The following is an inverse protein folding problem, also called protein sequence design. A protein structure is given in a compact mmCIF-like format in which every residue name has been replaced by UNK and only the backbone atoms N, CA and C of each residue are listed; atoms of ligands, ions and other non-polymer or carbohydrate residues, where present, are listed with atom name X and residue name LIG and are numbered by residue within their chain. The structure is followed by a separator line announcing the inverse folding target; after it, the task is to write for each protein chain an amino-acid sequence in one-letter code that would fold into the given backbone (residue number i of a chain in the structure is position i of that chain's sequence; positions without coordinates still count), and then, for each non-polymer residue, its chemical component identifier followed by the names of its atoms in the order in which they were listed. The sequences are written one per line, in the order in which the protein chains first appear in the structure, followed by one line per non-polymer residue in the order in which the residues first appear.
data_IF_116543999012
#
_entry.id   IF_116543999012
#
_cell.length_a   1.000
_cell.length_b   1.000
_cell.length_c   1.000
_cell.angle_alpha   90.00
_cell.angle_beta   90.00
_cell.angle_gamma   90.00
#
_symmetry.space_group_name_H-M   'P 1'
#
loop_
_entity.id
_entity.type
_entity.pdbx_description
1 polymer ?
#
# COMPACT_ATOMS: atom_id res chain seq x y z
N UNK A 1 -7.85 -14.82 10.17
CA UNK A 1 -6.58 -14.32 9.43
C UNK A 1 -7.01 -14.16 7.98
N UNK A 2 -6.46 -12.78 7.16
CA UNK A 2 -6.70 -12.97 6.20
C UNK A 2 -5.35 -12.80 5.42
N UNK A 3 -5.36 -13.25 4.27
CA UNK A 3 -3.90 -13.16 3.31
C UNK A 3 -4.52 -12.07 1.81
N UNK A 4 -3.62 -10.87 2.18
CA UNK A 4 -3.22 -9.91 1.03
C UNK A 4 -2.52 -10.46 0.25
N UNK A 5 -2.59 -9.91 -0.99
CA UNK A 5 -1.59 -10.09 -2.50
C UNK A 5 -1.16 -8.33 -2.55
N UNK A 6 -0.22 -8.09 -2.70
CA UNK A 6 0.08 -6.66 -3.23
C UNK A 6 0.90 -7.01 -4.93
N UNK A 7 0.36 -6.07 -5.58
CA UNK A 7 0.97 -6.45 -7.25
C UNK A 7 1.33 -4.99 -7.87
N UNK A 8 1.67 -5.05 -8.74
CA UNK A 8 2.40 -3.52 -9.63
C UNK A 8 2.19 -3.94 -11.09
N UNK A 9 2.91 -3.42 -12.25
CA UNK A 9 3.12 -3.76 -13.82
C UNK A 9 4.51 -4.62 -13.63
N UNK A 10 5.09 -5.03 -12.35
CA UNK A 10 5.87 -5.92 -12.35
C UNK A 10 5.55 -7.45 -12.40
N UNK A 11 4.11 -7.84 -12.10
CA UNK A 11 3.62 -8.73 -12.38
C UNK A 11 2.82 -9.42 -13.79
N UNK A 12 3.34 -8.14 -14.74
CA UNK A 12 2.20 -8.00 -16.30
C UNK A 12 1.02 -8.71 -15.83
N UNK A 13 0.62 -9.40 -16.85
CA UNK A 13 -1.01 -9.89 -17.18
C UNK A 13 -1.07 -10.79 -15.97
N UNK A 14 -2.27 -10.28 -15.09
CA UNK A 14 -2.45 -11.22 -14.67
C UNK A 14 -4.09 -11.89 -14.42
N UNK A 15 -4.07 -13.46 -14.43
CA UNK A 15 -5.34 -14.24 -14.66
C UNK A 15 -6.63 -13.72 -13.55
N UNK A 16 -6.70 -12.92 -13.55
CA UNK A 16 -7.86 -12.24 -11.61
C UNK A 16 -9.02 -13.30 -11.45
N UNK A 17 -9.49 -14.14 -12.78
CA UNK A 17 -10.75 -15.31 -12.38
C UNK A 17 -9.97 -16.34 -11.99
N UNK A 18 -8.91 -16.47 -12.00
CA UNK A 18 -8.03 -17.73 -11.52
C UNK A 18 -7.30 -17.46 -10.04
N UNK A 19 -7.48 -16.16 -10.06
CA UNK A 19 -6.65 -15.78 -8.74
C UNK A 19 -7.77 -16.11 -7.82
N UNK A 20 -8.89 -15.85 -8.36
CA UNK A 20 -10.68 -15.19 -7.22
C UNK A 20 -10.73 -17.01 -7.25
N UNK A 21 -10.67 -17.26 -8.19
CA UNK A 21 -11.27 -19.17 -7.93
C UNK A 21 -10.28 -20.28 -6.75
N UNK A 22 -9.11 -19.50 -7.02
CA UNK A 22 -8.34 -20.29 -5.60
C UNK A 22 -8.45 -20.52 -4.59
N UNK A 23 -9.22 -19.18 -4.14
CA UNK A 23 -9.70 -18.58 -2.79
C UNK A 23 -8.39 -18.21 -1.68
N UNK A 24 -7.79 -18.58 -2.43
CA UNK A 24 -5.90 -18.14 -1.54
C UNK A 24 -6.16 -16.60 -0.81
N UNK A 25 -6.88 -15.36 -1.78
CA UNK A 25 -6.55 -14.18 -1.46
C UNK A 25 -7.74 -13.56 -1.11
N UNK A 26 -7.70 -13.31 0.08
CA UNK A 26 -9.08 -12.26 1.08
C UNK A 26 -8.80 -10.82 0.14
N UNK A 27 -7.70 -10.16 -0.16
CA UNK A 27 -7.64 -8.75 -0.70
C UNK A 27 -6.53 -8.77 -1.43
N UNK A 28 -6.44 -7.25 -2.24
CA UNK A 28 -5.20 -6.90 -3.08
C UNK A 28 -5.09 -5.32 -2.81
N UNK A 29 -3.46 -5.58 -2.36
CA UNK A 29 -2.88 -4.04 -2.77
C UNK A 29 -2.58 -3.75 -3.87
N UNK A 30 -2.65 -2.33 -4.29
CA UNK A 30 -2.48 -2.24 -5.79
C UNK A 30 -1.79 -1.25 -6.41
N UNK A 31 -0.69 -1.41 -6.82
CA UNK A 31 -0.31 0.01 -6.98
C UNK A 31 -0.45 0.88 -8.02
N UNK A 32 -0.77 2.40 -7.28
CA UNK A 32 -1.02 3.15 -7.80
C UNK A 32 -0.11 4.27 -8.43
N UNK A 33 0.93 4.74 -7.55
CA UNK A 33 1.82 5.34 -8.33
C UNK A 33 3.11 4.46 -8.05
N UNK A 34 3.79 4.64 -8.92
CA UNK A 34 5.28 4.33 -9.07
C UNK A 34 6.37 5.54 -9.40
N UNK A 35 7.75 4.87 -9.33
CA UNK A 35 8.57 6.27 -9.05
C UNK A 35 9.83 6.15 -10.53
N UNK A 36 10.20 6.65 -11.45
CA UNK A 36 11.34 6.44 -12.23
C UNK A 36 11.97 7.90 -11.78
N UNK A 37 13.16 7.85 -11.62
CA UNK A 37 13.99 8.46 -11.01
C UNK A 37 13.76 9.69 -10.25
N UNK A 38 12.97 9.55 -9.25
CA UNK A 38 12.13 10.63 -8.38
C UNK A 38 11.04 11.28 -9.11
N UNK A 39 10.58 10.50 -10.12
CA UNK A 39 9.22 10.80 -10.67
C UNK A 39 8.36 10.07 -10.52
N UNK A 40 6.95 10.91 -9.58
CA UNK A 40 5.99 9.91 -9.95
C UNK A 40 5.63 9.29 -11.17
N UNK A 41 4.78 8.43 -11.79
CA UNK A 41 3.97 8.00 -12.54
C UNK A 41 3.15 6.99 -11.91
N UNK A 42 1.59 7.31 -12.95
CA UNK A 42 0.62 5.51 -12.74
C UNK A 42 1.40 4.72 -13.34
N UNK A 43 1.22 4.01 -12.41
CA UNK A 43 1.72 2.36 -12.65
C UNK A 43 0.38 1.97 -13.72
N UNK A 44 1.32 1.24 -15.00
CA UNK A 44 0.50 1.07 -16.34
C UNK A 44 -0.56 0.03 -15.88
N UNK A 45 -0.12 -1.35 -14.80
CA UNK A 45 -1.08 -2.05 -14.73
C UNK A 45 -2.30 -1.36 -13.79
N UNK A 46 -2.54 -0.27 -12.80
CA UNK A 46 -2.78 0.22 -12.28
C UNK A 46 -4.79 -0.07 -12.10
N UNK A 47 -5.07 0.24 -13.58
CA UNK A 47 -6.38 0.80 -14.22
C UNK A 47 -7.07 -0.86 -14.70
N UNK A 48 -6.23 -1.57 -14.72
CA UNK A 48 -6.18 -3.16 -15.42
C UNK A 48 -7.00 -3.63 -14.51
N UNK A 49 -5.58 -3.74 -13.23
CA UNK A 49 -5.99 -4.43 -12.25
C UNK A 49 -7.43 -4.30 -11.41
N UNK A 50 -7.29 -2.80 -10.94
CA UNK A 50 -8.44 -2.37 -10.24
C UNK A 50 -9.73 -2.61 -10.79
N UNK A 51 -10.14 -2.58 -12.04
CA UNK A 51 -11.08 -3.01 -12.87
C UNK A 51 -11.82 -4.32 -12.80
N UNK A 52 -10.55 -5.30 -13.18
CA UNK A 52 -10.81 -6.76 -12.84
C UNK A 52 -11.33 -7.17 -11.46
N UNK A 53 -9.92 -6.67 -10.50
CA UNK A 53 -10.70 -6.77 -9.14
C UNK A 53 -12.00 -6.73 -8.17
N UNK A 54 -12.33 -5.20 -8.86
CA UNK A 54 -13.81 -4.37 -8.52
C UNK A 54 -15.28 -5.66 -9.07
N UNK A 55 -14.67 -5.90 -10.62
CA UNK A 55 -15.97 -6.85 -10.96
C UNK A 55 -15.94 -8.46 -10.23
N UNK A 56 -14.42 -8.97 -9.47
CA UNK A 56 -15.00 -9.84 -9.74
C UNK A 56 -15.10 -9.85 -8.12
N UNK A 57 -14.93 -8.98 -7.24
CA UNK A 57 -15.77 -8.28 -5.81
C UNK A 57 -14.19 -8.70 -4.95
N UNK A 58 -13.15 -8.63 -5.51
CA UNK A 58 -11.81 -8.83 -4.48
C UNK A 58 -11.71 -7.38 -3.71
N UNK A 59 -11.29 -7.34 -2.72
CA UNK A 59 -11.34 -6.09 -2.05
C UNK A 59 -9.99 -5.52 -2.80
N UNK A 60 -9.74 -3.88 -2.53
CA UNK A 60 -8.97 -3.43 -3.46
C UNK A 60 -8.42 -2.38 -2.09
N UNK A 61 -7.25 -2.24 -1.46
CA UNK A 61 -6.44 -1.03 -1.43
C UNK A 61 -5.37 -0.80 -2.48
N UNK A 62 -4.67 0.41 -2.25
CA UNK A 62 -3.78 0.99 -3.34
C UNK A 62 -2.54 1.42 -2.04
N UNK A 63 -1.22 1.14 -2.76
CA UNK A 63 0.00 1.81 -2.28
C UNK A 63 0.51 2.72 -3.39
N UNK A 64 1.58 3.40 -3.08
CA UNK A 64 2.19 4.65 -3.99
C UNK A 64 3.86 4.11 -3.02
N UNK A 65 4.41 4.57 -4.58
CA UNK A 65 6.21 4.34 -4.19
C UNK A 65 6.38 5.56 -4.25
N UNK A 66 6.68 6.51 -2.62
CA UNK A 66 7.22 7.77 -2.39
C UNK A 66 8.67 7.72 -2.57
N UNK A 67 9.04 9.18 -3.57
CA UNK A 67 10.70 9.12 -3.39
C UNK A 67 10.87 10.66 -2.56
N UNK A 68 9.69 11.01 -2.35
CA UNK A 68 9.83 12.95 -2.19
C UNK A 68 10.71 12.93 -0.68
N UNK A 69 11.44 13.75 -0.88
CA UNK A 69 12.28 14.54 0.04
C UNK A 69 12.07 15.92 0.59
N UNK A 70 11.03 16.18 -0.62
CA UNK A 70 10.42 17.82 0.19
C UNK A 70 8.92 17.48 0.14
N UNK A 71 8.39 18.80 1.14
CA UNK A 71 6.75 19.00 0.90
C UNK A 71 6.34 18.87 -0.51
N UNK A 72 6.57 20.41 -1.17
CA UNK A 72 6.40 20.14 -2.51
C UNK A 72 6.65 19.01 -3.39
N UNK A 73 7.23 17.74 -3.30
CA UNK A 73 7.33 16.42 -4.04
C UNK A 73 6.30 16.11 -3.77
N UNK A 74 6.24 15.80 -2.31
CA UNK A 74 5.23 14.97 -1.22
C UNK A 74 3.63 15.63 -2.37
N UNK A 75 3.76 16.49 -1.97
CA UNK A 75 2.08 17.02 -2.47
C UNK A 75 2.04 17.10 -4.17
N UNK A 76 3.17 16.78 -4.95
CA UNK A 76 2.91 16.23 -6.67
C UNK A 76 2.62 14.82 -6.53
N UNK A 77 3.01 14.12 -5.77
CA UNK A 77 3.00 12.83 -5.81
C UNK A 77 1.13 12.27 -5.13
N UNK A 78 0.96 12.93 -4.19
CA UNK A 78 -0.12 13.25 -3.60
C UNK A 78 -1.64 13.66 -4.78
N UNK A 79 -1.12 15.22 -5.28
CA UNK A 79 -2.04 15.17 -6.49
C UNK A 79 -2.43 14.52 -7.53
N UNK A 80 -1.03 13.77 -8.08
CA UNK A 80 -1.45 12.67 -8.66
C UNK A 80 -2.11 11.28 -8.51
N UNK A 81 -1.66 10.73 -7.45
CA UNK A 81 -2.80 10.20 -6.65
C UNK A 81 -4.46 9.98 -6.47
N UNK A 82 -4.30 11.24 -6.39
CA UNK A 82 -5.66 11.60 -5.96
C UNK A 82 -6.42 11.40 -7.18
N UNK A 83 -5.88 12.11 -8.19
CA UNK A 83 -6.19 11.69 -10.05
C UNK A 83 -6.43 10.68 -10.17
N UNK A 84 -5.58 9.96 -9.72
CA UNK A 84 -5.02 8.23 -10.15
C UNK A 84 -6.83 7.47 -9.36
N UNK A 85 -7.40 8.00 -8.54
CA UNK A 85 -7.93 7.50 -7.14
C UNK A 85 -9.73 7.95 -7.71
N UNK A 86 -9.35 9.01 -8.20
CA UNK A 86 -11.14 9.65 -8.46
C UNK A 86 -11.77 8.48 -9.02
N UNK A 87 -13.23 8.78 -8.45
CA UNK A 87 -14.20 7.88 -9.03
C UNK A 87 -13.87 6.35 -8.01
N UNK A 88 -12.71 5.54 -7.62
CA UNK A 88 -12.57 4.58 -7.07
C UNK A 88 -13.21 4.42 -5.97
N UNK A 89 -13.73 3.13 -5.29
CA UNK A 89 -13.71 3.08 -3.88
C UNK A 89 -12.52 1.97 -3.46
N UNK A 90 -12.29 1.90 -2.51
CA UNK A 90 -11.31 1.17 -1.50
C UNK A 90 -11.96 0.51 -0.24
N UNK A 91 -11.39 -0.42 -0.31
CA UNK A 91 -12.19 -1.48 0.68
C UNK A 91 -10.83 -2.11 2.01
N UNK A 92 -10.07 -1.35 1.47
CA UNK A 92 -8.41 -2.06 2.22
C UNK A 92 -8.05 -0.56 2.23
N UNK A 93 -6.81 -0.33 3.17
CA UNK A 93 -6.36 0.90 3.15
C UNK A 93 -5.62 1.44 1.88
N UNK A 94 -5.06 2.74 1.86
CA UNK A 94 -4.21 3.83 1.02
C UNK A 94 -2.90 3.48 1.64
N UNK A 95 -2.08 3.06 1.27
CA UNK A 95 -0.47 3.02 1.84
C UNK A 95 0.58 4.02 1.45
N UNK A 96 1.19 4.63 1.94
CA UNK A 96 2.53 5.64 1.58
C UNK A 96 3.81 3.93 1.95
N UNK A 97 4.15 3.65 0.90
CA UNK A 97 5.90 3.32 0.27
C UNK A 97 7.00 4.06 1.22
N UNK A 98 7.72 3.73 2.15
CA UNK A 98 8.25 4.21 2.07
C UNK A 98 9.38 3.55 2.65
N UNK A 99 10.38 3.03 0.99
CA UNK A 99 11.17 2.43 1.52
C UNK A 99 13.01 3.04 0.35
N UNK A 100 12.29 3.67 -0.53
CA UNK A 100 13.56 4.60 -1.48
C UNK A 100 14.58 4.88 -0.57
N UNK A 101 15.73 4.74 -1.07
CA UNK A 101 17.44 4.94 -0.64
C UNK A 101 17.48 6.99 -0.48
N UNK A 102 16.82 7.17 -1.49
CA UNK A 102 16.57 8.72 -1.68
C UNK A 102 16.53 9.52 0.25
N UNK A 103 15.48 8.93 0.30
CA UNK A 103 14.61 9.17 1.72
C UNK A 103 15.47 9.31 2.71
N UNK A 104 16.74 8.56 2.96
CA UNK A 104 17.94 8.61 3.48
C UNK A 104 18.18 9.97 3.46
N UNK A 105 18.53 10.72 2.69
CA UNK A 105 19.17 11.75 2.78
C UNK A 105 18.17 12.93 3.77
N UNK A 106 17.51 12.43 4.25
CA UNK A 106 16.55 12.91 5.29
C UNK A 106 16.84 12.91 6.85
N UNK A 107 16.88 13.80 7.61
CA UNK A 107 16.97 13.37 9.27
C UNK A 107 15.61 12.41 9.16
N UNK A 108 15.51 11.23 10.39
CA UNK A 108 14.70 10.47 10.89
C UNK A 108 13.03 11.36 10.74
N UNK A 109 13.63 12.20 11.75
CA UNK A 109 12.26 13.46 11.82
C UNK A 109 11.78 14.15 10.93
N UNK A 110 12.52 14.88 9.65
CA UNK A 110 12.12 15.52 8.39
C UNK A 110 11.09 14.62 7.92
N UNK A 111 11.59 13.31 7.46
CA UNK A 111 11.45 12.05 6.80
C UNK A 111 10.07 11.62 7.72
N UNK A 112 9.95 11.50 8.61
CA UNK A 112 8.32 10.81 9.50
C UNK A 112 7.65 12.44 9.55
N UNK A 113 7.43 13.38 9.80
CA UNK A 113 6.99 14.72 9.21
C UNK A 113 6.39 14.61 8.22
N UNK A 114 6.99 14.50 7.00
CA UNK A 114 7.22 14.44 5.38
C UNK A 114 5.78 13.18 5.60
N UNK A 115 6.14 12.22 5.97
CA UNK A 115 5.53 10.98 5.73
C UNK A 115 3.69 10.95 6.70
N UNK A 116 4.33 11.54 7.79
CA UNK A 116 2.69 11.98 8.22
C UNK A 116 2.05 12.89 8.03
N UNK A 117 2.51 14.02 7.46
CA UNK A 117 2.21 14.86 6.21
C UNK A 117 1.09 14.36 5.50
N UNK A 118 1.47 13.41 4.09
CA UNK A 118 0.87 12.65 3.43
C UNK A 118 -0.07 11.77 4.17
N UNK A 119 -0.03 11.14 5.08
CA UNK A 119 -0.88 10.38 6.18
C UNK A 119 -2.08 11.17 6.21
N UNK A 120 -1.84 12.18 6.72
CA UNK A 120 -2.64 12.90 7.03
C UNK A 120 -4.13 13.36 5.90
N UNK A 121 -3.20 13.72 4.90
CA UNK A 121 -3.97 14.07 3.45
C UNK A 121 -4.74 12.97 3.29
N UNK A 122 -4.09 11.60 2.96
CA UNK A 122 -4.96 10.19 2.88
C UNK A 122 -6.36 10.28 3.60
N UNK A 123 -6.22 10.52 5.29
CA UNK A 123 -7.45 10.33 5.96
C UNK A 123 -8.46 12.04 5.58
N UNK A 124 -7.88 13.24 5.20
CA UNK A 124 -8.62 14.22 4.74
C UNK A 124 -9.08 14.02 3.52
N UNK A 125 -8.99 12.79 2.86
CA UNK A 125 -9.68 12.23 1.51
C UNK A 125 -11.01 10.90 1.73
N UNK A 126 -10.47 10.83 3.10
CA UNK A 126 -11.64 9.83 3.80
C UNK A 126 -11.08 8.22 3.42
N UNK A 127 -9.90 8.41 3.25
CA UNK A 127 -9.13 7.17 3.16
C UNK A 127 -9.12 6.67 4.48
N UNK A 128 -8.98 5.38 4.65
CA UNK A 128 -7.95 4.44 6.10
C UNK A 128 -6.61 4.90 5.57
N UNK A 129 -5.57 5.20 6.16
CA UNK A 129 -4.27 5.66 5.79
C UNK A 129 -3.35 4.55 6.63
N UNK A 130 -2.18 4.05 5.86
CA UNK A 130 -1.31 3.23 6.37
C UNK A 130 0.06 3.60 5.76
N UNK A 131 1.32 3.31 6.82
CA UNK A 131 2.70 3.39 6.08
C UNK A 131 3.35 2.08 6.04
N UNK A 132 3.90 1.83 4.18
CA UNK A 132 4.40 0.35 4.45
C UNK A 132 5.90 0.90 4.17
N UNK A 133 6.74 0.16 5.09
CA UNK A 133 8.09 -0.11 4.94
C UNK A 133 8.46 -1.54 5.63
N UNK A 134 9.90 -1.71 5.41
CA UNK A 134 10.46 -2.53 6.20
C UNK A 134 11.12 -2.51 7.53
N UNK A 135 11.32 -3.82 8.18
CA UNK A 135 11.86 -3.79 9.29
C UNK A 135 13.30 -2.38 9.69
N UNK A 136 14.13 -2.96 8.93
CA UNK A 136 15.50 -2.32 9.00
C UNK A 136 15.42 -0.87 8.54
N UNK A 137 14.40 -0.64 7.96
CA UNK A 137 14.35 0.97 7.36
C UNK A 137 13.63 1.71 8.75
N UNK A 138 11.96 1.06 9.09
CA UNK A 138 11.31 1.20 10.20
C UNK A 138 12.43 1.77 11.17
N UNK A 139 13.39 1.21 11.87
CA UNK A 139 14.43 0.87 12.84
C UNK A 139 15.68 2.64 12.96
N UNK A 140 15.82 2.45 11.69
CA UNK A 140 16.69 3.09 11.31
C UNK A 140 16.83 4.91 10.55
N UNK A 141 15.97 4.96 9.72
CA UNK A 141 15.21 5.56 9.20
C UNK A 141 14.10 6.74 9.54
N UNK A 142 13.10 6.26 10.24
CA UNK A 142 11.66 6.25 10.92
C UNK A 142 11.58 7.11 12.57
N UNK A 143 11.31 7.90 13.03
CA UNK A 143 10.56 8.06 14.23
C UNK A 143 9.03 7.29 14.55
N UNK A 144 9.38 6.16 14.35
CA UNK A 144 7.91 5.40 14.70
C UNK A 144 6.70 6.22 15.51
N UNK A 145 7.02 6.51 16.38
CA UNK A 145 6.39 7.50 17.66
C UNK A 145 5.70 8.38 16.34
N UNK A 146 6.07 9.25 15.74
CA UNK A 146 5.57 10.20 15.11
C UNK A 146 4.60 9.25 14.00
N UNK A 147 4.54 8.53 13.69
CA UNK A 147 4.37 7.81 12.83
C UNK A 147 2.67 6.72 13.68
N UNK A 148 3.29 6.76 14.83
CA UNK A 148 2.08 5.83 15.71
C UNK A 148 0.37 6.37 15.43
N UNK A 149 -0.26 6.98 15.03
CA UNK A 149 -1.30 7.20 14.64
C UNK A 149 -1.61 6.45 13.61
N UNK A 150 -0.90 6.25 12.54
CA UNK A 150 -1.60 5.57 10.95
C UNK A 150 -1.26 4.06 11.13
N UNK A 151 -1.75 3.48 10.64
CA UNK A 151 -1.74 1.90 10.67
C UNK A 151 -0.39 1.67 9.88
N UNK A 152 0.41 -0.01 10.08
CA UNK A 152 1.88 0.22 9.92
C UNK A 152 1.69 -1.52 8.26
N UNK A 153 1.95 -1.20 7.73
CA UNK A 153 2.54 -2.59 7.33
C UNK A 153 3.42 -2.53 6.86
N UNK A 154 4.59 -3.66 7.63
CA UNK A 154 5.32 -3.89 8.01
C UNK A 154 6.01 -4.89 7.13
N UNK A 155 7.33 -4.82 6.34
CA UNK A 155 7.84 -6.02 5.30
C UNK A 155 8.88 -6.82 6.26
N UNK A 156 8.89 -7.83 6.72
CA UNK A 156 9.64 -8.76 7.43
C UNK A 156 9.87 -10.50 7.16
N UNK A 157 11.05 -10.50 6.08
CA UNK A 157 11.03 -12.15 6.01
C UNK A 157 11.92 -12.95 6.04
N UNK A 158 11.90 -12.84 7.75
CA UNK A 158 12.85 -13.62 8.43
C UNK A 158 12.31 -14.57 9.50
N UNK A 159 10.73 -15.28 8.56
CA UNK A 159 10.29 -16.31 8.95
C UNK A 159 9.10 -16.35 10.47
N UNK A 160 9.32 -15.02 11.10
CA UNK A 160 8.65 -14.79 12.59
C UNK A 160 7.77 -13.51 12.54
N UNK A 161 6.75 -13.59 12.71
CA UNK A 161 6.07 -12.42 13.39
C UNK A 161 6.43 -10.94 14.01
N UNK A 162 6.65 -9.89 13.01
CA UNK A 162 7.32 -8.96 13.74
C UNK A 162 6.94 -8.75 15.32
N UNK A 163 7.93 -8.30 16.56
CA UNK A 163 7.78 -7.76 17.39
C UNK A 163 6.92 -6.21 17.57
N UNK A 164 7.51 -5.76 16.43
CA UNK A 164 6.24 -4.08 16.45
C UNK A 164 5.23 -4.45 16.08
N UNK A 165 4.17 -3.74 16.70
CA UNK A 165 2.87 -3.45 16.40
C UNK A 165 2.48 -3.00 14.88
N UNK A 166 1.75 -3.20 14.14
CA UNK A 166 1.66 -3.57 13.02
C UNK A 166 0.26 -3.89 12.82
N UNK A 167 -0.83 -3.44 11.56
CA UNK A 167 -1.46 -4.00 10.79
C UNK A 167 -1.53 -5.01 10.28
N UNK A 168 -0.38 -4.72 9.05
CA UNK A 168 -0.54 -5.97 7.89
C UNK A 168 1.18 -6.12 8.04
N UNK A 169 1.47 -8.05 8.20
CA UNK A 169 2.69 -7.97 7.84
C UNK A 169 2.85 -8.67 6.47
N UNK A 170 3.81 -8.20 5.66
CA UNK A 170 4.15 -8.66 4.31
C UNK A 170 5.30 -9.73 4.73
N UNK A 171 5.09 -11.07 4.65
CA UNK A 171 6.08 -12.12 5.29
C UNK A 171 6.73 -12.77 4.18
N UNK A 172 6.30 -12.53 2.82
CA UNK A 172 7.48 -12.95 1.63
C UNK A 172 7.37 -12.17 0.36
N UNK A 173 8.06 -12.37 0.00
CA UNK A 173 7.94 -11.92 -1.63
C UNK A 173 8.52 -12.94 -2.64
N UNK A 174 8.24 -14.12 -2.47
CA UNK A 174 8.50 -15.38 -3.07
C UNK A 174 7.21 -16.11 -3.45
N UNK A 175 5.74 -15.71 -3.07
CA UNK A 175 4.90 -16.22 -2.68
C UNK A 175 4.22 -16.60 -4.21
N UNK A 176 3.45 -17.85 -4.04
CA UNK A 176 3.02 -18.58 -5.54
C UNK A 176 1.39 -18.22 -5.63
N UNK A 177 0.96 -17.72 -6.28
CA UNK A 177 -0.72 -17.47 -6.44
C UNK A 177 -1.17 -18.01 -7.80
N UNK A 178 -2.04 -18.93 -8.12
CA UNK A 178 -2.66 -19.36 -9.22
C UNK A 178 -3.65 -17.81 -10.26
N UNK A 179 -3.00 -18.37 -11.08
CA UNK A 179 -3.51 -17.18 -12.15
C UNK A 179 -2.02 -15.46 -12.13
N UNK A 180 -1.01 -16.00 -11.78
CA UNK A 180 0.10 -14.97 -11.59
C UNK A 180 1.12 -15.92 -11.84
N UNK A 181 2.20 -15.69 -12.62
CA UNK A 181 3.26 -15.70 -13.76
C UNK A 181 4.21 -15.06 -12.51
N UNK A 182 5.24 -15.80 -11.98
CA UNK A 182 6.10 -15.81 -10.94
C UNK A 182 6.08 -15.69 -9.41
N UNK A 183 7.06 -14.88 -9.26
CA UNK A 183 6.83 -15.27 -7.10
C UNK A 183 5.91 -13.57 -7.16
N UNK A 184 5.52 -12.94 -6.59
CA UNK A 184 4.43 -12.63 -5.26
C UNK A 184 4.72 -11.84 -4.20
N UNK A 185 4.61 -10.86 -3.84
CA UNK A 185 4.24 -10.40 -2.22
C UNK A 185 3.06 -10.83 -1.48
N UNK A 186 2.98 -11.61 -0.70
CA UNK A 186 1.65 -12.01 0.50
C UNK A 186 2.12 -11.40 1.64
N UNK A 187 0.88 -10.90 1.63
CA UNK A 187 1.28 -10.09 3.55
C UNK A 187 -0.13 -11.12 4.14
N UNK A 188 -0.04 -10.78 5.52
CA UNK A 188 -1.02 -11.39 6.65
C UNK A 188 -1.73 -9.97 7.49
N UNK A 189 -3.02 -10.68 7.59
CA UNK A 189 -3.35 -8.96 8.58
C UNK A 189 -4.48 -10.56 9.62
N UNK A 190 -5.17 -10.07 10.77
CA UNK A 190 -5.83 -9.92 11.73
C UNK A 190 -6.85 -9.33 11.23
N UNK A 191 -7.07 -8.06 10.92
CA UNK A 191 -7.75 -6.78 10.44
C UNK A 191 -8.95 -7.46 9.82
N UNK A 192 -10.17 -7.51 9.58
CA UNK A 192 -11.07 -7.29 8.98
C UNK A 192 -11.20 -5.75 8.30
N UNK A 193 -10.50 -5.69 7.24
CA UNK A 193 -10.37 -3.80 7.09
C UNK A 193 -11.44 -3.90 6.40
N UNK A 194 -12.05 -4.42 5.07
CA UNK A 194 -13.23 -4.60 4.80
C UNK A 194 -14.53 -4.19 5.41
N UNK A 195 -14.96 -4.71 6.25
CA UNK A 195 -15.39 -4.16 7.28
C UNK A 195 -15.02 -3.33 8.78
N UNK A 196 -14.40 -2.96 8.47
CA UNK A 196 -13.68 -1.83 9.71
C UNK A 196 -13.84 -0.44 8.93
N UNK A 197 -13.50 -0.50 7.46
CA UNK A 197 -13.52 0.91 6.78
C UNK A 197 -15.37 1.16 6.50
N UNK A 198 -15.91 0.04 5.93
CA UNK A 198 -17.48 -0.04 6.10
C UNK A 198 -17.86 0.55 7.37
N UNK A 199 -17.63 0.02 8.27
CA UNK A 199 -18.06 0.72 9.87
C UNK A 199 -18.01 2.13 9.91
N UNK A 200 -17.17 2.82 9.54
CA UNK A 200 -16.26 3.65 9.51
C UNK A 200 -16.75 4.76 8.54
N UNK A 201 -17.21 4.67 7.60
CA UNK A 201 -17.59 5.29 6.37
C UNK A 201 -16.21 5.49 5.22
N UNK A 202 -15.13 5.10 5.46
CA UNK A 202 -14.19 5.09 4.81
C UNK A 202 -14.12 4.19 3.26
N UNK A 203 -15.40 3.60 2.76
CA UNK A 203 -15.21 2.38 1.26
C UNK A 203 -16.34 3.49 0.63
N UNK A 204 -16.46 5.04 0.26
CA UNK A 204 -16.88 5.76 -0.32
C UNK A 204 -16.27 5.79 -1.55
N UNK A 205 -16.91 6.29 -2.39
CA UNK A 205 -16.16 6.65 -3.64
C UNK A 205 -15.62 7.81 -3.78
N UNK A 206 -14.30 8.07 -4.24
CA UNK A 206 -13.27 9.54 -3.87
C UNK A 206 -13.57 10.44 -4.96
N UNK A 207 -13.86 11.62 -4.72
CA UNK A 207 -14.10 12.79 -5.35
C UNK A 207 -13.52 12.93 -6.29
#
# INVERSE_FOLDING_TARGET
MFTVLDVSRWQGRIDWDTVKASGRVHGVMLRALGSRNGTPYIDPMFETNYSACTRLGIPVGVYYYSCAVTAPQRDAELTLLHDALRGKRLQLPAAIDVEDARLRALTPDALSALVAGAARQLEHWGLYSMVYTYTHFADTALHMDTLAPFDLWLADYRGKRPARRHGMWQYTSRGRVPGISGPVDLSRTEKDYPALLHRAGLDRTIL
#
